data_IF_238414623369
#
_entry.id   IF_238414623369
#
_cell.length_a   1.000
_cell.length_b   1.000
_cell.length_c   1.000
_cell.angle_alpha   90.00
_cell.angle_beta   90.00
_cell.angle_gamma   90.00
#
_symmetry.space_group_name_H-M   'P 1'
#
loop_
_entity.id
_entity.type
_entity.pdbx_description
1 polymer ?
#
# COMPACT_ATOMS: atom_id res chain seq x y z
N UNK A 1 -18.59 1.29 -42.85
CA UNK A 1 -16.35 1.93 -42.27
C UNK A 1 -17.32 0.87 -41.34
N UNK A 2 -15.75 -0.55 -41.08
CA UNK A 2 -15.24 -1.75 -40.26
C UNK A 2 -14.22 -1.04 -39.28
N UNK A 3 -14.93 -0.54 -38.00
CA UNK A 3 -13.45 0.25 -36.69
C UNK A 3 -12.68 -1.04 -37.06
N UNK A 4 -11.40 -0.48 -37.29
CA UNK A 4 -10.27 -1.14 -36.98
C UNK A 4 -10.11 -0.65 -35.64
N UNK A 5 -10.09 -1.50 -34.92
CA UNK A 5 -9.33 -1.23 -33.50
C UNK A 5 -7.83 -1.25 -34.01
N UNK A 6 -7.24 0.09 -33.18
CA UNK A 6 -6.07 0.47 -33.26
C UNK A 6 -5.28 -0.73 -32.15
N UNK A 7 -4.92 -1.96 -32.79
CA UNK A 7 -4.14 -2.94 -31.72
C UNK A 7 -2.61 -2.81 -31.88
N UNK A 8 -2.04 -2.62 -30.86
CA UNK A 8 -0.73 -2.10 -30.65
C UNK A 8 -0.27 -3.49 -29.63
N UNK A 9 0.64 -4.06 -29.55
CA UNK A 9 1.34 -4.97 -28.96
C UNK A 9 2.15 -4.11 -27.94
N UNK A 10 1.69 -4.42 -26.45
CA UNK A 10 2.46 -4.17 -25.04
C UNK A 10 4.22 -4.18 -25.40
N UNK A 11 4.65 -4.45 -25.98
CA UNK A 11 6.17 -4.43 -26.39
C UNK A 11 6.53 -3.08 -26.75
N UNK A 12 5.55 -2.45 -27.87
CA UNK A 12 5.79 -1.38 -28.63
C UNK A 12 5.62 -0.19 -28.12
N UNK A 13 4.72 -0.74 -26.44
CA UNK A 13 4.48 0.86 -25.61
C UNK A 13 5.36 0.34 -24.29
N UNK A 14 6.08 -0.37 -23.54
CA UNK A 14 6.76 -0.89 -22.57
C UNK A 14 7.31 0.23 -22.23
N UNK A 15 7.27 0.59 -21.27
CA UNK A 15 8.35 2.03 -21.33
C UNK A 15 9.48 1.87 -20.27
N UNK A 16 9.79 0.26 -19.85
CA UNK A 16 10.71 -0.45 -19.01
C UNK A 16 11.64 -0.44 -20.28
N UNK A 17 13.42 -0.60 -19.76
CA UNK A 17 14.47 -0.86 -20.98
C UNK A 17 14.70 -2.03 -20.40
N UNK A 18 15.36 -1.89 -19.30
CA UNK A 18 15.67 -3.20 -18.69
C UNK A 18 15.97 -3.22 -16.84
N UNK A 19 16.17 -4.83 -16.71
CA UNK A 19 16.57 -4.66 -15.43
C UNK A 19 17.94 -5.13 -14.92
N UNK A 20 18.72 -4.22 -14.22
CA UNK A 20 20.18 -3.79 -14.05
C UNK A 20 20.57 -3.67 -12.69
N UNK A 21 20.95 -4.81 -12.02
CA UNK A 21 21.81 -4.58 -10.49
C UNK A 21 20.76 -4.41 -9.54
N UNK A 22 20.08 -5.38 -9.63
CA UNK A 22 18.43 -5.42 -9.11
C UNK A 22 18.06 -3.70 -9.25
N UNK A 23 17.89 -3.05 -9.93
CA UNK A 23 17.47 -1.94 -10.71
C UNK A 23 16.54 -1.72 -11.81
N UNK A 24 15.13 -1.10 -11.82
CA UNK A 24 14.43 -1.07 -13.08
C UNK A 24 14.99 0.32 -13.91
N UNK A 25 15.55 -0.17 -14.68
CA UNK A 25 15.44 1.10 -15.81
C UNK A 25 14.62 1.58 -16.67
N UNK A 26 14.19 2.56 -16.90
CA UNK A 26 12.79 3.24 -17.87
C UNK A 26 13.55 3.25 -18.86
N UNK A 27 12.98 3.58 -20.13
CA UNK A 27 13.35 4.26 -21.81
C UNK A 27 13.70 5.68 -21.15
N UNK A 28 13.34 6.42 -20.58
CA UNK A 28 13.36 7.57 -19.94
C UNK A 28 14.53 7.88 -19.00
N UNK A 29 15.17 6.90 -18.80
CA UNK A 29 16.37 6.64 -17.83
C UNK A 29 15.93 7.05 -16.51
N UNK A 30 14.96 6.87 -15.88
CA UNK A 30 14.46 6.40 -14.77
C UNK A 30 15.13 5.33 -13.96
N UNK A 31 15.87 5.77 -12.83
CA UNK A 31 16.42 4.63 -11.84
C UNK A 31 15.18 4.19 -11.15
N UNK A 32 14.68 2.65 -11.00
CA UNK A 32 13.35 2.66 -9.82
C UNK A 32 14.31 1.38 -8.72
N UNK A 33 14.36 0.98 -7.62
CA UNK A 33 14.87 0.34 -6.63
C UNK A 33 13.40 -0.30 -6.16
N UNK A 34 13.35 -1.43 -6.04
CA UNK A 34 12.36 -2.27 -5.40
C UNK A 34 12.41 -2.87 -3.95
N UNK A 35 11.38 -2.74 -3.40
CA UNK A 35 11.34 -3.45 -2.06
C UNK A 35 10.23 -4.01 -1.46
N UNK A 36 10.31 -5.30 -1.04
CA UNK A 36 9.43 -5.75 -0.08
C UNK A 36 9.09 -5.19 1.14
N UNK A 37 7.59 -4.86 1.43
CA UNK A 37 7.81 -4.17 2.85
C UNK A 37 6.99 -4.61 3.63
N UNK A 38 8.02 -5.52 4.61
CA UNK A 38 6.94 -6.02 6.36
C UNK A 38 6.32 -4.85 7.08
N UNK A 39 5.46 -5.17 7.25
CA UNK A 39 4.61 -4.31 8.58
C UNK A 39 4.29 -5.02 9.34
N UNK A 40 4.05 -4.41 10.35
CA UNK A 40 3.29 -5.06 11.31
C UNK A 40 2.10 -5.45 11.47
N UNK A 41 1.37 -6.48 12.36
CA UNK A 41 0.19 -6.90 12.10
C UNK A 41 -0.97 -6.40 12.65
N UNK A 42 -1.87 -6.37 12.06
CA UNK A 42 -3.36 -5.62 12.39
C UNK A 42 -3.55 -6.06 14.08
N UNK A 43 -4.33 -4.83 14.47
CA UNK A 43 -4.47 -4.55 16.20
C UNK A 43 -3.22 -4.68 17.10
N UNK A 44 -2.01 -5.24 16.46
CA UNK A 44 -0.61 -5.02 17.44
C UNK A 44 0.17 -4.35 17.92
N UNK A 45 -0.32 -2.66 17.00
CA UNK A 45 0.40 -1.57 17.42
C UNK A 45 0.09 -0.24 18.34
N UNK A 46 0.51 0.41 18.90
CA UNK A 46 0.05 1.90 19.17
C UNK A 46 0.11 2.86 19.02
N UNK A 47 -0.91 3.39 19.63
CA UNK A 47 -0.58 5.37 18.99
C UNK A 47 0.96 5.92 19.08
N UNK A 48 1.56 5.36 19.89
CA UNK A 48 2.88 6.00 19.82
C UNK A 48 3.79 5.18 19.20
N UNK A 49 3.36 3.92 18.91
CA UNK A 49 4.10 3.41 18.07
C UNK A 49 3.87 3.51 16.55
N UNK A 50 2.91 3.71 16.20
CA UNK A 50 2.23 4.88 15.24
C UNK A 50 3.47 5.69 14.88
N UNK A 51 3.13 6.76 15.86
CA UNK A 51 4.18 8.42 15.53
C UNK A 51 5.43 7.90 15.62
N UNK A 52 6.28 6.74 16.08
CA UNK A 52 7.57 6.12 15.90
C UNK A 52 7.77 5.90 14.11
N UNK A 53 6.58 5.36 13.92
CA UNK A 53 6.62 4.76 12.45
C UNK A 53 6.62 5.71 11.52
N UNK A 54 5.75 6.88 11.86
CA UNK A 54 5.66 8.39 11.24
C UNK A 54 7.25 8.99 11.21
N UNK A 55 7.47 9.04 11.93
CA UNK A 55 9.22 9.53 12.13
C UNK A 55 9.65 8.95 11.43
N UNK A 56 10.11 7.97 11.54
CA UNK A 56 10.70 6.55 10.79
C UNK A 56 10.59 7.16 9.31
N UNK A 57 9.69 6.69 8.60
CA UNK A 57 9.17 7.59 7.30
C UNK A 57 9.52 8.71 7.10
N UNK A 58 9.40 9.74 8.09
CA UNK A 58 9.74 11.07 7.58
C UNK A 58 10.82 11.09 7.91
N UNK A 59 11.60 10.40 8.62
CA UNK A 59 13.39 10.60 8.87
C UNK A 59 13.76 10.19 7.27
N UNK A 60 13.38 8.65 6.49
CA UNK A 60 13.77 8.38 5.38
C UNK A 60 13.57 8.88 4.72
N UNK A 61 12.45 9.65 3.95
CA UNK A 61 12.24 10.42 3.36
C UNK A 61 12.47 11.45 3.07
N UNK A 62 13.22 12.06 3.95
CA UNK A 62 14.04 13.34 3.77
C UNK A 62 15.41 12.86 3.69
N UNK A 63 16.08 11.67 3.17
CA UNK A 63 17.15 11.45 2.60
C UNK A 63 17.22 11.33 1.21
N UNK A 64 16.28 11.35 0.67
CA UNK A 64 16.11 10.79 -0.92
C UNK A 64 16.18 12.21 -1.66
N UNK A 65 17.05 12.45 -2.69
CA UNK A 65 17.14 13.38 -3.83
C UNK A 65 16.36 14.48 -4.39
N UNK A 66 16.25 15.33 -4.50
CA UNK A 66 15.16 15.93 -5.11
C UNK A 66 14.77 14.97 -6.52
N UNK A 67 13.46 15.42 -6.95
CA UNK A 67 13.02 14.70 -8.18
C UNK A 67 12.91 13.17 -7.90
N UNK A 68 12.59 12.74 -6.94
CA UNK A 68 12.48 11.39 -6.16
C UNK A 68 11.03 11.29 -6.15
N UNK A 69 10.45 9.91 -6.26
CA UNK A 69 9.15 9.28 -6.18
C UNK A 69 8.60 8.35 -5.31
N UNK A 70 8.42 8.17 -4.31
CA UNK A 70 8.51 7.31 -3.65
C UNK A 70 6.32 6.66 -4.21
N UNK A 71 6.79 5.53 -4.34
CA UNK A 71 5.50 4.97 -4.66
C UNK A 71 5.49 3.36 -3.86
N UNK A 72 4.27 3.66 -2.34
CA UNK A 72 4.01 2.71 -1.72
C UNK A 72 2.74 2.00 -2.24
N UNK A 73 2.72 0.46 -2.53
CA UNK A 73 1.91 -0.27 -3.22
C UNK A 73 0.96 -1.29 -2.56
N UNK A 74 -0.07 -1.41 -1.41
CA UNK A 74 -0.49 -2.37 -1.10
C UNK A 74 -1.54 -2.90 -1.75
N UNK A 75 -1.25 -4.56 -2.29
CA UNK A 75 -1.97 -5.66 -2.84
C UNK A 75 -2.79 -6.22 -1.49
N UNK A 76 -4.14 -6.25 -2.06
CA UNK A 76 -5.22 -6.99 -1.24
C UNK A 76 -5.57 -7.47 -2.49
N UNK A 77 -5.77 -8.74 -2.17
CA UNK A 77 -6.26 -10.08 -3.28
C UNK A 77 -6.78 -10.99 -2.40
N UNK A 78 -8.55 -11.59 -2.51
CA UNK A 78 -8.65 -11.86 -1.75
C UNK A 78 -8.37 -13.80 -2.52
N UNK A 79 -8.17 -14.63 -0.90
CA UNK A 79 -7.86 -15.94 -1.33
C UNK A 79 -8.15 -16.73 -0.89
N UNK A 80 -8.39 -18.15 -0.83
CA UNK A 80 -8.83 -19.08 -0.26
C UNK A 80 -7.84 -20.03 0.64
N UNK A 81 -8.36 -20.14 1.98
CA UNK A 81 -7.78 -20.82 3.04
C UNK A 81 -7.22 -22.12 2.24
N UNK A 82 -6.32 -22.98 2.22
CA UNK A 82 -5.95 -24.18 1.73
C UNK A 82 -5.55 -25.11 3.41
N UNK A 83 -6.36 -26.23 3.35
CA UNK A 83 -6.33 -27.03 4.20
C UNK A 83 -4.94 -27.83 4.47
N UNK A 84 -3.66 -27.94 5.78
CA UNK A 84 -2.78 -28.83 5.57
C UNK A 84 -3.40 -30.34 5.77
N UNK A 85 -4.23 -31.14 5.48
CA UNK A 85 -4.70 -32.09 5.12
C UNK A 85 -3.51 -33.26 5.40
N UNK A 86 -2.43 -33.20 4.65
CA UNK A 86 -1.54 -34.25 4.31
C UNK A 86 -0.70 -34.61 5.58
N UNK A 87 -0.92 -33.98 6.49
CA UNK A 87 0.00 -34.52 7.94
C UNK A 87 -0.61 -36.13 8.22
N UNK A 88 0.15 -37.40 7.96
CA UNK A 88 -0.17 -38.58 8.24
C UNK A 88 -0.59 -39.10 9.41
N UNK A 89 -0.31 -38.22 10.40
CA UNK A 89 -1.05 -38.20 11.97
C UNK A 89 -1.91 -37.05 11.91
N UNK A 90 -2.64 -36.78 11.60
CA UNK A 90 -3.47 -35.61 12.28
C UNK A 90 -4.26 -36.36 13.12
N UNK A 91 -5.07 -35.58 13.92
CA UNK A 91 -6.15 -36.45 14.84
C UNK A 91 -7.31 -35.90 14.12
N UNK A 92 -8.60 -36.61 14.77
CA UNK A 92 -9.87 -36.83 14.05
C UNK A 92 -10.39 -35.00 13.83
N UNK A 93 -10.40 -34.27 15.46
CA UNK A 93 -10.48 -32.98 15.56
C UNK A 93 -9.82 -31.91 14.88
N UNK A 94 -8.25 -32.03 14.93
CA UNK A 94 -7.79 -31.33 14.11
C UNK A 94 -8.21 -31.49 12.26
N UNK A 95 -8.23 -32.72 11.78
CA UNK A 95 -8.90 -32.70 10.56
C UNK A 95 -10.05 -32.19 10.30
N UNK A 96 -10.83 -32.33 11.44
CA UNK A 96 -12.36 -31.43 11.27
C UNK A 96 -12.35 -30.42 11.36
N UNK A 97 -11.32 -29.62 11.99
CA UNK A 97 -11.08 -28.02 11.63
C UNK A 97 -10.41 -27.80 10.90
N UNK A 98 -9.45 -28.57 10.15
CA UNK A 98 -8.91 -27.96 8.90
C UNK A 98 -10.66 -27.99 7.51
N UNK A 99 -11.28 -29.22 8.04
CA UNK A 99 -12.70 -29.48 6.74
C UNK A 99 -13.49 -27.63 7.22
N UNK A 100 -13.56 -27.77 8.05
CA UNK A 100 -14.86 -26.17 8.75
C UNK A 100 -14.06 -24.96 8.20
N UNK A 101 -12.78 -24.68 8.32
CA UNK A 101 -11.96 -23.93 7.39
C UNK A 101 -11.66 -23.59 5.94
N UNK A 102 -11.58 -24.57 5.45
CA UNK A 102 -11.73 -25.01 3.76
C UNK A 102 -12.50 -24.14 2.94
N UNK A 103 -11.55 -23.61 2.13
CA UNK A 103 -12.37 -22.43 0.85
C UNK A 103 -12.10 -21.09 1.67
N UNK A 104 -12.40 -20.98 3.21
CA UNK A 104 -12.85 -19.89 4.05
C UNK A 104 -11.89 -18.78 2.88
N UNK A 105 -12.46 -17.18 2.63
CA UNK A 105 -12.07 -16.20 1.77
C UNK A 105 -11.43 -15.60 2.84
N UNK A 106 -10.56 -14.45 2.33
CA UNK A 106 -9.36 -13.92 3.42
C UNK A 106 -8.85 -12.81 2.36
N UNK A 107 -8.88 -11.60 2.57
CA UNK A 107 -8.03 -11.12 1.78
C UNK A 107 -6.39 -11.21 2.66
N UNK A 108 -5.64 -11.35 1.52
CA UNK A 108 -4.25 -11.34 1.62
C UNK A 108 -3.74 -10.03 1.23
N UNK A 109 -2.58 -9.57 1.90
CA UNK A 109 -1.84 -8.68 2.11
C UNK A 109 -0.30 -8.68 1.39
N UNK A 110 0.15 -8.19 0.48
CA UNK A 110 1.62 -7.74 0.08
C UNK A 110 2.02 -6.01 0.08
N UNK A 111 3.06 -6.06 0.53
CA UNK A 111 3.30 -4.33 0.52
C UNK A 111 4.18 -4.42 -0.70
N UNK A 112 4.66 -3.31 -1.38
CA UNK A 112 5.66 -2.90 -2.64
C UNK A 112 5.91 -1.64 -2.23
N UNK A 113 7.30 -1.43 -2.19
CA UNK A 113 7.64 -0.24 -2.28
C UNK A 113 8.76 0.26 -3.63
N UNK A 114 8.22 1.03 -4.05
CA UNK A 114 9.26 1.73 -5.45
C UNK A 114 9.92 2.99 -5.09
N UNK A 115 11.11 3.06 -5.11
CA UNK A 115 11.86 4.21 -4.77
C UNK A 115 12.10 4.81 -6.20
N UNK A 116 11.95 5.63 -6.79
CA UNK A 116 11.62 6.02 -8.32
C UNK A 116 12.90 6.85 -8.43
N UNK A 117 14.41 7.49 -9.04
CA UNK A 117 14.73 8.78 -9.20
C UNK A 117 14.13 9.02 -10.70
N UNK A 118 13.66 10.46 -11.04
CA UNK A 118 13.29 11.05 -12.36
C UNK A 118 13.87 12.42 -12.41
N UNK A 119 13.17 12.63 -13.24
CA UNK A 119 13.54 14.44 -13.62
C UNK A 119 13.18 15.20 -13.83
N UNK A 120 13.23 16.59 -13.65
CA UNK A 120 12.13 17.70 -13.27
C UNK A 120 11.20 17.59 -14.69
N UNK A 121 11.54 17.48 -15.50
CA UNK A 121 10.68 17.31 -16.90
C UNK A 121 9.62 16.95 -17.26
N UNK A 122 9.94 15.72 -16.25
CA UNK A 122 9.16 14.20 -16.68
C UNK A 122 8.53 14.57 -15.07
N UNK A 123 8.46 15.30 -13.95
CA UNK A 123 7.84 14.92 -12.73
C UNK A 123 6.33 16.00 -13.13
N UNK A 124 6.31 17.34 -14.28
CA UNK A 124 5.26 17.90 -14.58
C UNK A 124 4.79 17.50 -15.80
N UNK A 125 4.98 15.99 -16.44
CA UNK A 125 3.99 15.86 -17.50
C UNK A 125 2.49 15.38 -17.25
N UNK A 126 2.48 15.42 -17.99
CA UNK A 126 0.10 15.11 -18.02
C UNK A 126 -0.23 14.18 -18.71
N UNK A 127 -1.36 13.92 -18.55
CA UNK A 127 -2.04 12.23 -19.00
C UNK A 127 -1.90 12.68 -20.46
N UNK A 128 -1.85 13.19 -21.38
CA UNK A 128 -2.01 13.87 -22.45
C UNK A 128 -0.27 13.52 -23.13
N UNK A 129 0.66 13.28 -22.43
CA UNK A 129 1.72 13.22 -22.75
C UNK A 129 2.48 11.60 -21.91
N UNK A 130 1.56 10.56 -21.31
CA UNK A 130 1.84 9.91 -21.13
C UNK A 130 2.72 8.83 -22.30
N UNK A 131 3.77 7.64 -21.82
CA UNK A 131 4.11 6.58 -22.77
C UNK A 131 2.65 6.14 -23.25
N UNK A 132 1.96 5.65 -22.65
CA UNK A 132 1.09 4.60 -23.36
C UNK A 132 -0.12 5.61 -24.67
N UNK A 133 0.22 7.50 -24.47
CA UNK A 133 -0.46 7.98 -25.42
C UNK A 133 0.79 8.59 -26.74
N UNK A 134 1.80 7.90 -26.01
CA UNK A 134 3.23 8.32 -27.33
C UNK A 134 3.60 7.34 -27.67
N UNK A 135 4.17 7.55 -28.95
CA UNK A 135 4.14 6.70 -30.25
C UNK A 135 5.80 6.17 -29.71
N UNK A 136 6.41 5.81 -30.13
CA UNK A 136 7.65 5.40 -30.12
C UNK A 136 9.14 6.06 -29.11
N UNK A 137 9.28 5.43 -27.91
CA UNK A 137 9.94 6.23 -27.09
C UNK A 137 11.51 6.07 -27.04
N UNK A 138 12.35 6.90 -27.47
CA UNK A 138 14.07 7.25 -27.90
C UNK A 138 14.71 6.67 -26.42
N UNK A 139 15.37 5.87 -26.54
CA UNK A 139 16.05 5.44 -25.16
C UNK A 139 17.08 6.84 -24.34
N UNK A 140 16.72 7.41 -23.18
CA UNK A 140 18.13 8.09 -22.98
C UNK A 140 19.01 7.20 -22.04
N UNK A 141 20.24 8.04 -21.97
CA UNK A 141 21.35 7.46 -21.14
C UNK A 141 21.45 7.53 -19.52
N UNK A 142 21.21 7.00 -18.71
CA UNK A 142 21.21 7.29 -17.15
C UNK A 142 22.57 8.27 -16.97
N UNK A 143 22.44 8.86 -16.28
CA UNK A 143 23.72 10.12 -15.21
C UNK A 143 24.13 8.71 -14.56
N UNK A 144 25.60 8.36 -14.55
CA UNK A 144 25.81 7.43 -13.84
C UNK A 144 26.42 8.11 -12.59
N UNK A 145 26.41 9.55 -11.95
CA UNK A 145 26.64 9.72 -10.69
C UNK A 145 25.49 10.13 -10.20
N UNK A 146 24.63 10.54 -11.10
CA UNK A 146 23.08 10.63 -10.36
C UNK A 146 22.41 9.33 -10.11
N UNK A 147 22.62 8.05 -10.54
CA UNK A 147 22.64 6.81 -10.10
C UNK A 147 23.03 6.72 -9.40
N UNK A 148 24.93 6.68 -8.81
CA UNK A 148 25.62 6.24 -7.70
C UNK A 148 24.49 7.08 -6.24
N UNK A 149 24.77 8.33 -6.38
CA UNK A 149 24.31 9.27 -5.07
C UNK A 149 22.72 9.00 -4.51
N UNK A 150 21.85 8.58 -5.97
CA UNK A 150 20.56 7.91 -5.11
C UNK A 150 20.46 6.45 -4.82
N UNK A 151 21.53 5.91 -5.56
CA UNK A 151 21.72 4.35 -4.86
C UNK A 151 22.26 4.41 -3.08
N UNK A 152 23.32 5.46 -2.78
CA UNK A 152 23.42 5.93 -1.65
C UNK A 152 22.69 6.00 -1.09
N UNK A 153 21.54 7.29 -0.98
CA UNK A 153 20.21 7.58 -0.63
C UNK A 153 19.41 6.79 -0.27
N UNK A 154 19.21 5.49 -1.12
CA UNK A 154 18.43 4.72 -0.80
C UNK A 154 18.47 3.35 0.25
N UNK A 155 19.87 3.20 0.49
CA UNK A 155 20.72 2.46 1.24
C UNK A 155 20.34 3.18 2.65
N UNK A 156 21.21 4.53 2.66
CA UNK A 156 20.36 5.03 3.91
C UNK A 156 18.67 5.17 4.18
N UNK A 157 18.28 5.20 3.38
CA UNK A 157 16.31 5.29 3.56
C UNK A 157 16.26 3.64 4.04
N UNK A 158 16.48 2.60 3.88
CA UNK A 158 16.74 1.41 3.98
C UNK A 158 16.96 0.89 5.72
N UNK A 159 18.00 1.30 5.76
CA UNK A 159 18.87 1.53 7.05
C UNK A 159 17.84 1.98 7.65
N UNK A 160 17.09 3.46 7.87
CA UNK A 160 16.45 4.07 8.43
C UNK A 160 15.50 3.79 8.79
N UNK A 161 14.67 2.59 8.14
CA UNK A 161 13.05 1.77 8.36
C UNK A 161 13.69 0.23 8.84
N UNK A 162 15.04 -0.56 8.68
CA UNK A 162 15.28 -1.49 9.71
C UNK A 162 15.36 -1.06 10.67
N UNK A 163 16.20 -0.01 11.37
CA UNK A 163 16.48 0.35 12.26
C UNK A 163 15.59 0.76 13.36
N UNK A 164 14.14 0.89 12.61
CA UNK A 164 12.93 1.28 13.61
C UNK A 164 12.19 -0.02 14.45
N UNK A 165 12.56 -1.04 13.63
CA UNK A 165 12.10 -2.05 14.37
C UNK A 165 10.46 -2.14 14.46
N UNK A 166 10.05 -1.36 13.36
CA UNK A 166 8.63 -2.09 13.18
C UNK A 166 8.12 -2.67 11.87
N UNK A 167 9.28 -2.03 10.69
CA UNK A 167 9.38 -2.05 9.79
C UNK A 167 11.10 -2.79 9.00
N UNK A 168 10.16 -3.61 8.18
CA UNK A 168 11.24 -4.35 7.43
C UNK A 168 11.03 -4.12 6.27
N UNK A 169 12.49 -4.03 5.52
CA UNK A 169 12.49 -3.66 3.67
C UNK A 169 13.75 -4.94 3.47
N UNK A 170 13.64 -5.63 2.23
CA UNK A 170 13.70 -6.39 1.71
C UNK A 170 13.99 -5.88 0.41
N UNK A 171 15.08 -5.81 -0.36
CA UNK A 171 15.39 -5.61 -1.73
C UNK A 171 15.23 -6.63 -2.44
N UNK A 172 14.00 -6.48 -3.55
CA UNK A 172 13.69 -6.97 -4.29
C UNK A 172 14.54 -7.88 -5.01
N UNK A 173 14.93 -8.47 -5.52
CA UNK A 173 15.97 -8.88 -6.77
C UNK A 173 15.86 -9.03 -8.00
N UNK A 174 16.55 -8.52 -9.76
CA UNK A 174 15.95 -8.67 -10.14
C UNK A 174 15.26 -9.85 -11.00
N UNK A 175 15.78 -10.92 -10.83
CA UNK A 175 14.67 -12.47 -11.07
C UNK A 175 13.55 -12.52 -10.65
N UNK A 176 13.17 -11.76 -9.40
CA UNK A 176 11.65 -11.60 -8.37
C UNK A 176 11.10 -10.52 -9.38
N UNK A 177 11.80 -9.66 -10.26
CA UNK A 177 10.98 -8.41 -10.86
C UNK A 177 10.70 -8.66 -12.31
N UNK A 178 11.89 -9.48 -12.89
CA UNK A 178 11.26 -9.86 -14.54
C UNK A 178 10.62 -11.33 -14.11
N UNK A 179 10.72 -11.93 -13.76
CA UNK A 179 10.07 -13.67 -13.17
C UNK A 179 11.34 -14.59 -13.96
N UNK A 180 10.78 -15.69 -13.60
CA UNK A 180 11.71 -16.72 -14.11
C UNK A 180 10.95 -17.86 -14.81
N UNK A 181 12.03 -18.93 -15.61
CA UNK A 181 10.84 -19.80 -16.49
C UNK A 181 9.74 -20.20 -15.35
N UNK A 182 10.00 -20.53 -13.88
CA UNK A 182 8.60 -21.13 -13.27
C UNK A 182 8.02 -20.54 -12.32
N UNK A 183 8.41 -18.86 -12.13
CA UNK A 183 7.39 -17.85 -11.37
C UNK A 183 7.91 -16.89 -12.08
N UNK A 184 6.33 -16.06 -12.16
CA UNK A 184 6.01 -15.12 -12.89
C UNK A 184 6.66 -13.70 -11.64
N UNK A 185 7.13 -13.16 -12.26
CA UNK A 185 7.50 -11.76 -12.01
C UNK A 185 6.82 -10.26 -11.41
N UNK A 186 7.26 -9.58 -10.68
CA UNK A 186 6.51 -8.85 -10.47
C UNK A 186 5.79 -7.88 -11.79
N UNK A 187 6.39 -7.44 -12.62
CA UNK A 187 5.48 -7.16 -13.84
C UNK A 187 4.81 -7.52 -14.51
N UNK A 188 4.63 -8.68 -14.05
CA UNK A 188 3.89 -10.03 -14.59
C UNK A 188 2.28 -10.19 -14.09
N UNK A 189 3.04 -9.95 -12.56
CA UNK A 189 1.96 -10.23 -11.90
C UNK A 189 1.19 -8.59 -12.26
N UNK A 190 1.82 -7.62 -11.92
CA UNK A 190 1.10 -6.55 -11.73
C UNK A 190 0.14 -6.15 -13.35
N UNK A 191 0.36 -6.67 -14.28
CA UNK A 191 -0.24 -7.00 -15.70
C UNK A 191 -1.78 -7.66 -15.60
N UNK A 192 -1.55 -8.82 -14.85
CA UNK A 192 -2.44 -10.02 -14.82
C UNK A 192 -3.03 -9.69 -13.20
N UNK A 193 -3.17 -8.36 -12.30
CA UNK A 193 -3.87 -8.24 -11.69
C UNK A 193 -3.77 -9.78 -10.57
N UNK A 194 -2.53 -10.31 -10.15
CA UNK A 194 -2.75 -11.27 -9.76
C UNK A 194 -1.25 -11.27 -9.13
N UNK A 195 -1.41 -11.96 -7.64
CA UNK A 195 0.08 -12.07 -7.15
C UNK A 195 0.23 -13.89 -7.72
N UNK A 196 -0.27 -15.05 -8.17
CA UNK A 196 -0.34 -16.19 -8.12
C UNK A 196 1.02 -15.83 -9.13
N UNK A 197 2.04 -17.17 -9.31
CA UNK A 197 2.96 -17.42 -10.18
C UNK A 197 2.71 -18.12 -11.20
N UNK A 198 1.42 -18.48 -11.34
CA UNK A 198 0.77 -19.00 -12.63
C UNK A 198 -0.29 -18.29 -13.43
N UNK A 199 1.07 -16.49 -14.23
CA UNK A 199 -0.19 -15.81 -14.90
C UNK A 199 -0.31 -16.21 -16.27
N UNK A 200 -1.71 -16.40 -16.32
CA UNK A 200 -1.80 -15.88 -17.74
C UNK A 200 -1.96 -14.66 -18.84
N UNK A 201 -1.24 -14.96 -19.90
CA UNK A 201 -0.81 -13.35 -20.42
C UNK A 201 -2.52 -12.98 -20.77
N UNK A 202 -2.93 -11.74 -20.56
CA UNK A 202 -4.13 -11.48 -20.74
C UNK A 202 -4.12 -10.10 -21.47
N UNK A 203 -5.42 -9.90 -22.41
CA UNK A 203 -5.12 -8.87 -22.93
C UNK A 203 -5.41 -7.51 -22.05
N UNK A 204 -5.01 -6.51 -22.39
CA UNK A 204 -5.62 -5.06 -21.54
C UNK A 204 -6.87 -4.57 -22.73
N UNK A 205 -7.50 -3.97 -22.25
CA UNK A 205 -8.53 -2.78 -23.22
C UNK A 205 -8.82 -1.89 -22.30
N UNK A 206 -8.63 -0.51 -23.46
CA UNK A 206 -8.87 0.09 -23.03
C UNK A 206 -10.08 1.56 -23.47
N UNK A 207 -11.36 0.80 -23.04
CA UNK A 207 -12.70 0.79 -23.63
C UNK A 207 -13.80 1.96 -23.40
N UNK A 208 -14.50 2.59 -23.73
CA UNK A 208 -15.31 3.68 -23.33
C UNK A 208 -15.70 3.72 -22.14
N UNK A 209 -16.03 1.98 -21.71
CA UNK A 209 -16.67 1.88 -20.22
C UNK A 209 -15.28 1.75 -19.48
N UNK A 210 -14.24 1.92 -19.67
CA UNK A 210 -12.95 1.94 -18.59
C UNK A 210 -11.71 0.96 -18.76
N UNK A 211 -11.46 0.56 -17.62
CA UNK A 211 -10.02 -0.49 -18.12
C UNK A 211 -10.60 -1.39 -17.80
N UNK A 212 -10.01 -2.64 -18.80
CA UNK A 212 -10.44 -4.15 -18.66
C UNK A 212 -8.93 -4.74 -18.80
N UNK A 213 -8.85 -5.80 -18.32
CA UNK A 213 -7.68 -6.79 -18.33
C UNK A 213 -8.05 -8.10 -17.94
N UNK A 214 -8.43 -8.81 -19.33
CA UNK A 214 -8.97 -10.72 -18.83
C UNK A 214 -10.13 -10.03 -18.79
N UNK A 215 -10.92 -10.33 -17.90
CA UNK A 215 -12.18 -10.67 -17.99
C UNK A 215 -12.28 -9.61 -16.32
N UNK A 216 -11.56 -9.16 -15.85
CA UNK A 216 -11.22 -8.24 -14.46
C UNK A 216 -11.74 -6.46 -15.33
N UNK A 217 -12.64 -6.42 -14.48
CA UNK A 217 -12.75 -4.80 -15.06
C UNK A 217 -12.57 -3.65 -14.09
N UNK A 218 -11.41 -2.67 -14.25
CA UNK A 218 -11.23 -1.89 -13.21
C UNK A 218 -11.61 -0.80 -12.68
N UNK A 219 -12.02 -0.22 -11.60
CA UNK A 219 -12.74 0.89 -10.90
C UNK A 219 -11.23 1.45 -10.11
N UNK A 220 -11.34 2.74 -10.66
CA UNK A 220 -10.67 3.54 -9.66
C UNK A 220 -10.88 4.95 -9.10
N UNK A 221 -10.28 4.59 -7.96
CA UNK A 221 -10.84 6.14 -7.08
C UNK A 221 -9.54 7.41 -6.97
N UNK A 222 -10.13 7.86 -7.28
CA UNK A 222 -8.14 9.04 -6.43
C UNK A 222 -8.94 9.88 -5.34
N UNK A 223 -7.53 10.36 -4.73
CA UNK A 223 -7.71 10.99 -3.73
C UNK A 223 -6.35 12.11 -4.39
N UNK A 224 -6.73 13.39 -5.37
CA UNK A 224 -6.35 14.31 -6.22
C UNK A 224 -6.25 15.60 -6.01
N UNK A 225 -7.02 16.36 -5.32
CA UNK A 225 -7.23 17.56 -5.24
C UNK A 225 -7.94 17.72 -3.23
N UNK A 226 -6.84 19.00 -2.96
CA UNK A 226 -7.47 19.35 -1.55
C UNK A 226 -8.83 19.65 -0.84
N UNK A 227 -9.37 20.12 -1.65
CA UNK A 227 -10.63 20.20 -1.80
C UNK A 227 -11.70 18.60 -1.14
N UNK A 228 -11.04 17.55 -1.65
CA UNK A 228 -11.55 16.39 -1.29
C UNK A 228 -11.03 15.60 0.25
N UNK A 229 -9.66 16.14 0.45
CA UNK A 229 -9.22 15.78 1.53
C UNK A 229 -10.23 16.59 3.04
N UNK A 230 -9.63 15.52 4.65
CA UNK A 230 -10.27 15.88 5.57
C UNK A 230 -10.10 17.06 5.98
N UNK A 231 -10.08 17.82 7.07
CA UNK A 231 -9.89 18.94 8.10
C UNK A 231 -8.85 18.83 8.64
N UNK A 232 -8.30 17.88 8.70
CA UNK A 232 -7.30 16.96 9.93
C UNK A 232 -7.16 15.65 9.72
N UNK A 233 -5.94 15.48 9.70
CA UNK A 233 -4.90 13.94 9.50
C UNK A 233 -4.52 13.74 10.66
N UNK A 234 -4.17 12.35 10.79
CA UNK A 234 -3.52 11.67 12.07
C UNK A 234 -2.31 10.62 11.72
N UNK A 235 -1.80 10.12 12.63
CA UNK A 235 -0.88 9.46 12.27
C UNK A 235 -1.61 7.59 12.76
N UNK A 236 -2.53 8.14 13.05
CA UNK A 236 -3.59 6.41 13.88
C UNK A 236 -5.20 7.45 13.79
N UNK A 237 -6.23 6.18 13.99
CA UNK A 237 -7.39 6.53 14.26
C UNK A 237 -7.93 5.67 15.00
N UNK A 238 -8.99 6.17 16.25
CA UNK A 238 -9.91 4.90 16.84
C UNK A 238 -11.10 4.13 15.91
N UNK A 239 -10.64 2.85 16.33
CA UNK A 239 -11.72 1.82 15.76
C UNK A 239 -12.37 1.93 16.65
N UNK A 240 -13.74 2.31 16.41
CA UNK A 240 -14.98 2.29 16.99
C UNK A 240 -15.28 0.74 17.28
N UNK A 241 -15.35 -0.09 16.76
CA UNK A 241 -16.21 -1.76 16.55
C UNK A 241 -15.25 -2.22 17.77
N UNK A 242 -14.10 -1.65 17.82
CA UNK A 242 -13.35 -2.52 18.46
C UNK A 242 -13.35 -1.65 20.20
N UNK A 243 -13.15 -0.83 20.40
CA UNK A 243 -12.79 0.23 21.07
C UNK A 243 -14.05 0.49 22.24
N UNK A 244 -13.65 0.83 23.32
CA UNK A 244 -14.70 0.91 24.34
C UNK A 244 -14.44 2.52 25.16
N UNK A 245 -15.38 2.75 25.94
CA UNK A 245 -14.87 3.66 26.65
C UNK A 245 -13.91 4.60 27.68
N UNK A 246 -13.28 3.30 28.19
CA UNK A 246 -11.76 2.88 28.59
C UNK A 246 -10.74 2.81 28.19
N UNK A 247 -10.93 1.96 26.79
CA UNK A 247 -9.90 1.57 25.73
C UNK A 247 -9.80 1.86 24.14
N UNK A 248 -8.77 2.60 23.69
CA UNK A 248 -9.04 2.65 22.31
C UNK A 248 -8.61 1.42 21.62
N UNK A 249 -8.79 1.36 21.25
CA UNK A 249 -8.42 -0.13 19.38
C UNK A 249 -7.83 0.71 18.48
N UNK A 250 -6.79 1.36 17.93
CA UNK A 250 -6.19 2.08 17.03
C UNK A 250 -5.48 1.37 15.46
N UNK A 251 -5.80 2.26 14.83
CA UNK A 251 -5.40 2.02 13.48
C UNK A 251 -4.30 2.81 12.64
N UNK A 252 -3.92 2.42 11.62
CA UNK A 252 -3.53 3.70 10.84
C UNK A 252 -4.84 4.36 10.09
N UNK A 253 -4.47 6.10 9.66
CA UNK A 253 -5.64 6.58 9.52
C UNK A 253 -6.10 6.20 7.70
N UNK A 254 -5.45 5.41 6.94
CA UNK A 254 -5.87 4.72 5.83
C UNK A 254 -6.13 3.67 6.22
N UNK A 255 -6.15 2.48 7.53
CA UNK A 255 -6.68 1.34 7.43
C UNK A 255 -8.02 1.15 6.97
N UNK A 256 -8.97 2.24 6.55
CA UNK A 256 -10.46 1.73 6.08
C UNK A 256 -9.88 1.44 4.68
N UNK A 257 -9.08 1.68 3.82
CA UNK A 257 -9.08 1.26 2.55
C UNK A 257 -8.06 0.03 2.53
N UNK A 258 -7.75 -0.48 3.48
CA UNK A 258 -6.56 -1.40 3.94
C UNK A 258 -7.77 -2.71 3.98
N UNK A 259 -7.09 -3.17 4.75
CA UNK A 259 -7.67 -4.85 5.36
C UNK A 259 -9.07 -4.99 5.65
N UNK A 260 -9.87 -3.64 6.14
CA UNK A 260 -10.85 -3.38 6.38
C UNK A 260 -12.01 -3.30 4.99
N UNK A 261 -11.24 -3.32 3.65
CA UNK A 261 -11.97 -3.43 2.53
C UNK A 261 -11.98 -4.52 1.83
N UNK A 262 -13.02 -5.13 1.66
CA UNK A 262 -13.56 -6.81 1.36
C UNK A 262 -13.38 -6.97 0.17
N UNK A 263 -12.60 -6.39 -0.91
CA UNK A 263 -12.52 -6.54 -2.42
C UNK A 263 -11.39 -7.07 -3.01
N UNK A 264 -10.92 -7.04 -4.16
CA UNK A 264 -9.77 -7.35 -4.88
C UNK A 264 -9.07 -5.93 -4.72
N UNK A 265 -8.34 -5.31 -4.63
CA UNK A 265 -7.69 -3.93 -4.46
C UNK A 265 -6.20 -3.76 -4.73
N UNK A 266 -5.80 -2.71 -5.23
CA UNK A 266 -4.24 -1.95 -4.58
C UNK A 266 -4.52 -0.56 -4.06
N UNK A 267 -4.11 -0.73 -3.56
CA UNK A 267 -3.94 1.05 -3.10
C UNK A 267 -2.36 1.34 -2.86
N UNK A 268 -2.81 2.12 -3.95
CA UNK A 268 -1.39 3.24 -4.57
C UNK A 268 -1.09 4.76 -3.67
N UNK A 269 0.15 4.27 -2.60
CA UNK A 269 0.58 6.10 -2.27
C UNK A 269 1.55 6.72 -2.87
N UNK A 270 1.24 7.79 -3.51
CA UNK A 270 2.71 8.20 -3.70
C UNK A 270 3.10 9.85 -2.95
N UNK A 271 4.46 9.95 -2.93
CA UNK A 271 4.98 11.11 -2.71
C UNK A 271 6.17 11.98 -3.64
N UNK A 272 5.83 12.99 -4.22
CA UNK A 272 6.68 13.39 -5.02
C UNK A 272 7.39 14.50 -4.18
N UNK A 273 9.04 14.06 -4.18
CA UNK A 273 9.56 14.96 -3.63
C UNK A 273 10.09 15.95 -4.96
N UNK A 274 9.43 17.41 -5.08
CA UNK A 274 9.98 18.20 -6.06
C UNK A 274 11.15 19.11 -5.19
N UNK A 275 11.74 20.35 -5.75
CA UNK A 275 12.35 21.84 -5.40
C UNK A 275 10.64 22.47 -4.61
N UNK A 276 11.25 21.88 -3.65
CA UNK A 276 11.02 22.54 -2.58
C UNK A 276 10.52 24.26 -2.33
N UNK A 277 11.75 25.20 -2.46
CA UNK A 277 12.13 25.65 -2.54
C UNK A 277 11.65 26.72 -4.01
N UNK A 278 11.19 25.68 -5.15
CA UNK A 278 10.71 26.48 -6.84
C UNK A 278 9.13 26.65 -6.32
N UNK A 279 8.78 24.97 -5.61
CA UNK A 279 7.53 25.25 -5.20
C UNK A 279 6.93 26.59 -4.37
N UNK A 280 7.04 27.18 -3.50
CA UNK A 280 7.21 28.27 -2.15
C UNK A 280 7.11 29.84 -3.00
N UNK A 281 8.03 29.29 -4.24
CA UNK A 281 8.35 30.86 -5.09
C UNK A 281 7.13 31.06 -5.91
N UNK A 282 6.73 29.76 -6.40
CA UNK A 282 5.14 29.76 -7.75
C UNK A 282 4.02 30.19 -6.12
N UNK A 283 4.03 29.61 -5.51
CA UNK A 283 3.32 29.80 -4.41
C UNK A 283 3.03 31.48 -3.96
N UNK A 284 4.53 31.78 -3.87
CA UNK A 284 4.36 33.33 -3.66
C UNK A 284 3.99 34.30 -5.07
N UNK A 285 4.25 33.92 -5.88
CA UNK A 285 4.04 34.22 -7.09
C UNK A 285 2.34 34.15 -7.04
N UNK A 286 1.68 33.46 -6.79
CA UNK A 286 0.50 32.78 -7.03
C UNK A 286 -0.39 34.03 -6.20
N UNK A 287 -0.11 33.94 -4.76
CA UNK A 287 -0.52 34.92 -3.55
C UNK A 287 -0.63 36.56 -3.89
N UNK A 288 0.62 36.67 -4.75
CA UNK A 288 0.78 37.93 -5.23
C UNK A 288 -0.27 38.62 -6.33
N UNK A 289 -0.01 37.61 -7.75
CA UNK A 289 -1.22 37.61 -8.08
C UNK A 289 -3.10 37.80 -7.86
N UNK A 290 -3.63 37.15 -7.51
CA UNK A 290 -4.35 37.35 -6.18
C UNK A 290 -4.63 38.29 -5.60
N UNK A 291 -3.83 38.70 -5.00
CA UNK A 291 -4.16 40.09 -3.99
C UNK A 291 -4.37 41.26 -5.23
N UNK A 292 -3.60 41.27 -5.94
CA UNK A 292 -3.69 42.04 -7.35
C UNK A 292 -5.26 42.42 -7.83
N UNK A 293 -5.76 41.03 -7.85
CA UNK A 293 -7.14 40.77 -8.46
C UNK A 293 -8.29 40.51 -7.54
N UNK A 294 -7.97 40.47 -5.73
CA UNK A 294 -8.70 40.78 -4.69
C UNK A 294 -9.79 41.79 -4.59
N UNK A 295 -9.49 42.75 -5.25
CA UNK A 295 -11.03 43.92 -5.43
C UNK A 295 -12.14 43.09 -6.49
N UNK A 296 -12.03 42.02 -7.20
CA UNK A 296 -12.67 41.70 -8.70
C UNK A 296 -13.47 40.35 -7.18
N UNK A 297 -12.99 39.58 -6.79
CA UNK A 297 -13.65 38.40 -5.96
C UNK A 297 -13.16 38.24 -4.15
N UNK A 298 -14.32 37.48 -3.96
CA UNK A 298 -13.75 37.38 -2.04
C UNK A 298 -13.45 35.54 -2.26
N UNK A 299 -13.22 34.95 -3.50
CA UNK A 299 -12.47 33.72 -3.70
C UNK A 299 -11.29 34.02 -3.95
N UNK A 300 -10.43 35.04 -4.53
CA UNK A 300 -9.87 35.09 -4.45
C UNK A 300 -8.87 35.47 -2.72
N UNK A 301 -9.68 36.31 -2.40
CA UNK A 301 -9.46 37.07 -0.69
C UNK A 301 -8.93 35.70 -0.05
N UNK A 302 -9.78 34.45 -0.11
CA UNK A 302 -10.01 33.26 0.68
C UNK A 302 -8.55 32.19 0.00
N UNK A 303 -8.55 32.18 -1.07
CA UNK A 303 -7.51 31.68 -1.80
C UNK A 303 -6.08 31.76 -1.55
N UNK A 304 -6.16 33.59 -0.76
CA UNK A 304 -4.59 33.87 -0.85
C UNK A 304 -4.59 33.45 0.64
N UNK A 305 -5.47 33.89 1.33
CA UNK A 305 -4.95 33.47 3.14
C UNK A 305 -4.50 32.08 2.93
N UNK A 306 -5.12 31.22 2.36
CA UNK A 306 -4.79 29.64 2.20
C UNK A 306 -3.35 29.46 1.98
N UNK A 307 -2.88 30.07 0.73
CA UNK A 307 -1.18 30.41 0.48
C UNK A 307 -0.42 30.73 1.61
N UNK A 308 -0.92 31.93 2.29
CA UNK A 308 -0.42 32.79 2.76
C UNK A 308 0.05 31.89 4.43
N UNK A 309 -1.14 31.11 4.48
CA UNK A 309 -1.05 29.96 5.67
C UNK A 309 -0.09 29.06 5.34
N UNK A 310 0.12 28.59 4.41
CA UNK A 310 0.76 27.43 3.68
C UNK A 310 2.54 27.97 3.75
N UNK A 311 2.05 28.98 3.01
CA UNK A 311 3.49 29.25 3.10
C UNK A 311 4.40 29.94 4.56
N UNK A 312 3.53 30.18 5.49
CA UNK A 312 3.94 30.68 7.21
C UNK A 312 4.31 29.34 7.65
N UNK A 313 3.87 28.32 7.35
CA UNK A 313 3.77 26.96 7.91
C UNK A 313 5.34 26.46 7.49
N UNK A 314 5.33 26.20 6.35
CA UNK A 314 6.31 25.74 5.66
C UNK A 314 7.82 26.82 6.00
N UNK A 315 7.39 27.99 6.32
CA UNK A 315 8.95 28.67 6.73
C UNK A 315 9.13 28.79 8.30
N UNK A 316 8.02 28.67 8.97
CA UNK A 316 8.10 28.22 10.36
C UNK A 316 8.41 26.97 11.22
N UNK A 317 8.13 26.17 10.67
CA UNK A 317 8.46 24.63 11.08
C UNK A 317 9.40 23.67 10.23
N UNK A 318 10.05 24.44 9.19
CA UNK A 318 11.14 23.56 8.19
C UNK A 318 10.19 23.06 7.06
N UNK A 319 9.42 23.28 6.60
CA UNK A 319 8.54 21.94 6.16
C UNK A 319 8.29 21.86 4.62
N UNK A 320 9.06 20.67 4.24
CA UNK A 320 9.51 20.15 2.84
C UNK A 320 7.89 20.21 1.94
N UNK A 321 7.69 21.05 1.16
CA UNK A 321 6.42 21.07 -0.06
C UNK A 321 6.76 19.87 -0.57
N UNK A 322 5.69 19.04 -1.04
CA UNK A 322 5.88 17.76 -1.40
C UNK A 322 4.89 17.80 -2.41
N UNK A 323 4.24 16.79 -3.32
CA UNK A 323 3.14 16.82 -3.76
C UNK A 323 2.68 14.70 -3.40
N UNK A 324 1.44 14.67 -3.24
CA UNK A 324 0.94 13.54 -2.90
C UNK A 324 -0.13 13.20 -3.76
N UNK A 325 -0.42 11.95 -4.08
CA UNK A 325 -1.61 11.57 -4.57
C UNK A 325 -1.94 10.17 -3.63
N UNK A 326 -3.01 9.53 -3.53
CA UNK A 326 -3.43 8.69 -3.23
C UNK A 326 -4.88 7.94 -3.98
N UNK A 327 -4.57 6.42 -4.65
CA UNK A 327 -5.83 6.11 -5.31
C UNK A 327 -6.39 4.33 -4.59
N UNK A 328 -7.69 4.19 -4.87
CA UNK A 328 -7.93 2.64 -4.58
C UNK A 328 -8.40 2.09 -6.16
N UNK A 329 -7.53 1.56 -6.49
CA UNK A 329 -7.57 0.99 -7.89
C UNK A 329 -7.99 -0.20 -7.65
N UNK A 330 -9.80 -1.09 -7.62
CA UNK A 330 -10.61 -2.67 -7.41
C UNK A 330 -10.73 -2.59 -8.50
N UNK A 331 -10.69 -4.21 -8.71
CA UNK A 331 -11.25 -5.14 -9.52
C UNK A 331 -12.07 -5.70 -9.31
N UNK A 332 -12.79 -6.92 -10.75
CA UNK A 332 -13.73 -7.37 -10.03
C UNK A 332 -14.40 -8.45 -11.46
N UNK A 333 -14.29 -9.59 -11.44
CA UNK A 333 -15.04 -9.73 -13.02
C UNK A 333 -16.07 -10.32 -13.16
N UNK A 334 -17.19 -9.93 -11.93
CA UNK A 334 -18.64 -9.64 -11.89
C UNK A 334 -18.93 -8.07 -12.28
N UNK A 335 -19.82 -7.75 -13.12
CA UNK A 335 -20.16 -6.57 -13.05
C UNK A 335 -21.34 -5.94 -11.82
N UNK A 336 -22.28 -7.26 -11.29
CA UNK A 336 -22.73 -6.75 -10.24
C UNK A 336 -21.93 -6.49 -8.99
N UNK A 337 -20.83 -7.22 -8.55
CA UNK A 337 -20.22 -7.00 -7.77
C UNK A 337 -19.10 -6.21 -7.67
N UNK A 338 -18.75 -6.00 -8.72
CA UNK A 338 -18.02 -4.16 -9.35
C UNK A 338 -19.46 -3.23 -8.79
N UNK A 339 -20.53 -3.13 -9.07
CA UNK A 339 -20.74 -2.39 -8.46
C UNK A 339 -21.12 -2.08 -6.84
N UNK A 340 -21.13 -3.06 -6.22
CA UNK A 340 -20.72 -2.84 -4.77
C UNK A 340 -19.31 -2.51 -4.45
N UNK A 341 -18.30 -2.97 -4.92
CA UNK A 341 -17.39 -2.54 -4.72
C UNK A 341 -16.86 -1.21 -4.84
N UNK A 342 -17.89 -0.58 -5.81
CA UNK A 342 -17.70 1.02 -5.95
C UNK A 342 -18.10 1.62 -4.96
N UNK A 343 -19.44 1.16 -4.43
CA UNK A 343 -20.03 2.16 -3.32
C UNK A 343 -19.10 1.25 -1.86
N UNK A 344 -18.45 0.60 -1.83
CA UNK A 344 -17.68 -0.09 -0.54
C UNK A 344 -16.69 1.06 -0.87
N UNK A 345 -15.59 1.10 -1.31
CA UNK A 345 -14.45 1.50 -1.53
C UNK A 345 -14.94 3.19 -1.45
N UNK A 346 -16.07 3.91 -2.42
CA UNK A 346 -16.95 5.32 -1.70
C UNK A 346 -17.16 5.03 -0.85
N UNK A 347 -17.44 4.21 0.35
CA UNK A 347 -17.75 4.46 1.86
C UNK A 347 -16.79 4.58 2.33
N UNK A 348 -15.55 3.24 2.18
CA UNK A 348 -14.19 3.73 3.16
C UNK A 348 -13.60 4.81 3.14
N UNK A 349 -13.68 5.31 1.94
CA UNK A 349 -12.80 7.41 1.70
C UNK A 349 -13.36 7.70 2.87
N UNK A 350 -14.80 7.87 2.91
CA UNK A 350 -15.49 8.57 3.45
C UNK A 350 -15.31 8.27 5.02
N UNK A 351 -15.04 7.17 5.49
CA UNK A 351 -14.87 6.86 6.70
C UNK A 351 -13.44 7.82 6.99
N UNK A 352 -12.61 7.80 6.17
CA UNK A 352 -11.87 8.71 6.14
C UNK A 352 -11.53 10.05 6.43
N UNK A 353 -13.02 10.62 5.95
CA UNK A 353 -13.58 12.09 6.17
C UNK A 353 -13.44 12.30 3.96
N UNK A 354 -12.83 11.61 3.80
CA UNK A 354 -12.36 11.81 2.32
C UNK A 354 -13.27 12.19 0.97
N UNK A 355 -13.60 12.75 0.38
CA UNK A 355 -14.64 12.49 -0.58
C UNK A 355 -14.43 11.54 -2.39
N UNK A 356 -15.09 10.91 -2.57
CA UNK A 356 -14.27 9.53 -3.21
C UNK A 356 -15.10 9.74 -4.66
N UNK A 357 -13.22 10.41 -5.26
CA UNK A 357 -13.55 10.86 -6.99
C UNK A 357 -13.77 9.52 -7.56
N UNK A 358 -14.87 9.43 -8.44
CA UNK A 358 -14.23 7.96 -9.19
C UNK A 358 -13.69 8.66 -10.42
N UNK A 359 -12.64 8.01 -10.40
CA UNK A 359 -11.97 8.60 -11.52
C UNK A 359 -11.97 7.94 -13.16
N UNK A 360 -12.51 8.07 -14.08
CA UNK A 360 -13.23 7.06 -15.30
C UNK A 360 -12.29 7.47 -16.59
N UNK A 361 -11.75 9.41 -16.56
CA UNK A 361 -10.70 9.54 -17.19
C UNK A 361 -9.44 9.02 -17.23
N UNK A 362 -8.89 9.45 -16.18
CA UNK A 362 -7.18 9.37 -16.29
C UNK A 362 -6.79 7.68 -15.65
N UNK A 363 -7.84 6.93 -16.01
CA UNK A 363 -7.62 5.48 -15.23
C UNK A 363 -6.28 4.57 -15.97
N UNK A 364 -6.31 4.91 -17.28
CA UNK A 364 -5.44 3.91 -17.90
C UNK A 364 -4.13 4.55 -17.83
N UNK A 365 -4.08 5.73 -17.49
CA UNK A 365 -2.78 6.48 -17.41
C UNK A 365 -1.75 6.20 -15.93
N UNK A 366 -2.92 6.30 -14.99
CA UNK A 366 -2.80 6.09 -13.44
C UNK A 366 -2.71 4.66 -13.53
N UNK A 367 -3.12 3.52 -14.18
CA UNK A 367 -2.65 2.23 -13.40
C UNK A 367 -1.59 2.08 -14.92
N UNK A 368 -0.81 2.92 -15.83
CA UNK A 368 0.11 2.76 -16.90
C UNK A 368 1.76 3.16 -15.88
N UNK A 369 1.14 4.58 -14.89
CA UNK A 369 2.01 5.05 -14.32
C UNK A 369 2.24 4.28 -12.62
N UNK A 370 1.33 3.40 -12.36
CA UNK A 370 1.20 2.95 -11.05
C UNK A 370 2.07 1.15 -11.37
N UNK A 371 2.28 0.92 -12.65
CA UNK A 371 3.77 -0.37 -13.10
C UNK A 371 5.14 -0.08 -11.97
N UNK A 372 5.40 -0.98 -11.54
CA UNK A 372 6.49 -1.29 -11.07
C UNK A 372 7.52 -0.46 -12.09
N UNK A 373 7.98 0.40 -11.14
CA UNK A 373 9.65 0.99 -12.49
C UNK A 373 8.95 2.35 -13.59
N UNK A 374 7.66 2.61 -13.71
CA UNK A 374 7.20 4.07 -13.96
C UNK A 374 6.15 5.15 -13.34
N UNK A 375 6.41 5.27 -12.12
CA UNK A 375 6.19 5.94 -11.21
C UNK A 375 6.50 7.37 -11.55
N UNK A 376 7.66 7.48 -12.65
CA UNK A 376 8.53 8.73 -13.57
C UNK A 376 7.07 9.40 -14.86
N UNK A 377 5.88 8.86 -15.25
CA UNK A 377 5.30 8.63 -15.99
C UNK A 377 3.86 9.14 -15.35
N UNK A 378 3.79 9.26 -13.78
CA UNK A 378 2.71 10.02 -13.30
C UNK A 378 2.05 11.07 -14.19
N UNK A 379 0.58 11.53 -14.24
CA UNK A 379 0.27 13.08 -14.96
C UNK A 379 0.59 13.82 -13.44
N UNK A 380 0.98 14.38 -13.57
CA UNK A 380 1.07 15.87 -11.94
C UNK A 380 0.18 16.50 -11.67
N UNK A 381 -1.10 16.65 -12.63
CA UNK A 381 -2.57 16.92 -12.67
C UNK A 381 -3.24 16.12 -11.20
N UNK A 382 -3.04 15.35 -12.11
CA UNK A 382 -3.92 13.93 -10.65
C UNK A 382 -3.04 14.02 -9.18
N UNK A 383 -2.36 15.12 -8.83
CA UNK A 383 -1.14 15.15 -7.36
C UNK A 383 -2.03 16.39 -6.95
N UNK A 384 -1.89 16.62 -5.27
CA UNK A 384 -1.73 18.00 -4.88
C UNK A 384 -0.86 18.01 -3.87
N UNK A 385 -0.50 19.39 -3.64
CA UNK A 385 0.77 19.90 -2.90
C UNK A 385 0.21 19.95 -1.54
N UNK A 386 1.36 19.75 -0.74
CA UNK A 386 1.26 19.42 1.05
C UNK A 386 2.54 19.26 1.26
N UNK A 387 2.86 18.66 2.49
CA UNK A 387 3.87 18.43 3.38
C UNK A 387 3.98 17.01 3.44
N UNK A 388 5.55 16.61 4.02
CA UNK A 388 5.55 14.94 4.29
C UNK A 388 4.65 14.24 5.35
N UNK A 389 4.94 15.52 6.05
CA UNK A 389 4.37 14.84 7.62
C UNK A 389 2.80 14.55 7.58
N UNK A 390 1.59 15.69 6.50
CA UNK A 390 0.61 15.29 6.40
C UNK A 390 0.01 14.00 5.07
N UNK A 391 1.07 13.82 4.46
CA UNK A 391 0.74 13.02 3.45
C UNK A 391 0.97 11.38 4.00
N UNK A 392 2.16 11.53 4.84
CA UNK A 392 2.05 10.18 5.17
C UNK A 392 1.74 9.46 6.21
N UNK A 393 0.30 10.63 6.62
CA UNK A 393 -0.62 9.48 7.58
C UNK A 393 -1.57 9.07 6.66
N UNK A 394 -1.37 8.95 5.25
CA UNK A 394 -1.78 8.13 4.09
C UNK A 394 -1.66 6.88 3.86
N UNK A 395 -0.70 7.05 4.76
CA UNK A 395 -0.06 5.38 4.40
C UNK A 395 -0.68 4.54 5.41
N UNK A 396 -0.95 2.69 4.91
CA UNK A 396 -1.46 1.99 5.40
C UNK A 396 0.25 1.26 6.13
N UNK A 397 -0.26 0.80 7.20
CA UNK A 397 0.94 0.71 8.05
C UNK A 397 0.58 -0.69 8.84
N UNK A 398 0.17 -1.70 8.39
CA UNK A 398 -0.38 -2.97 8.88
C UNK A 398 -0.79 -3.85 7.86
N UNK A 399 -0.33 -4.93 8.01
CA UNK A 399 -0.93 -6.57 7.23
C UNK A 399 -1.34 -7.26 7.83
N UNK A 400 -1.86 -8.59 7.11
CA UNK A 400 -2.30 -9.36 7.92
C UNK A 400 -1.74 -10.22 9.05
N UNK A 401 -2.26 -11.16 10.14
CA UNK A 401 -1.71 -12.07 11.15
C UNK A 401 -0.84 -13.00 10.47
N UNK A 402 -0.13 -13.06 10.72
CA UNK A 402 1.22 -14.03 10.75
C UNK A 402 1.29 -15.44 11.28
N UNK A 403 1.03 -16.43 10.44
CA UNK A 403 1.58 -17.55 11.86
C UNK A 403 2.93 -17.99 12.35
N UNK A 404 2.56 -18.43 13.73
CA UNK A 404 3.95 -18.16 14.47
C UNK A 404 4.84 -18.92 13.68
N UNK A 405 6.52 -18.93 13.61
CA UNK A 405 6.90 -19.91 12.85
C UNK A 405 7.64 -21.01 13.55
N UNK A 406 6.83 -21.01 15.17
CA UNK A 406 7.60 -21.85 16.23
C UNK A 406 6.77 -23.39 15.75
N UNK A 407 7.72 -24.52 15.73
CA UNK A 407 6.62 -25.43 15.37
C UNK A 407 5.73 -26.27 16.79
N UNK A 408 5.34 -25.31 18.06
CA UNK A 408 4.65 -25.82 18.66
C UNK A 408 3.70 -24.55 18.94
N UNK A 409 2.14 -24.73 19.14
CA UNK A 409 1.38 -23.46 19.40
C UNK A 409 -0.13 -24.03 19.10
N UNK A 410 -1.13 -23.14 19.00
CA UNK A 410 -2.47 -23.64 18.80
C UNK A 410 -2.64 -22.96 18.00
N UNK A 411 -3.98 -23.48 17.44
CA UNK A 411 -4.61 -22.68 16.41
C UNK A 411 -5.43 -22.11 16.69
N UNK A 412 -5.71 -20.72 16.19
CA UNK A 412 -6.64 -19.74 16.35
C UNK A 412 -7.05 -19.15 15.20
N UNK A 413 -8.04 -18.24 15.23
CA UNK A 413 -9.05 -17.89 14.05
C UNK A 413 -8.20 -16.13 13.97
N UNK A 414 -8.32 -15.27 13.00
CA UNK A 414 -7.85 -14.18 13.06
C UNK A 414 -9.04 -13.36 13.00
N UNK A 415 -8.90 -12.19 14.01
CA UNK A 415 -10.07 -11.08 14.16
C UNK A 415 -11.17 -11.10 12.92
N UNK A 416 -10.53 -10.82 11.57
CA UNK A 416 -11.18 -10.06 10.25
C UNK A 416 -11.60 -10.98 9.44
N UNK A 417 -10.83 -12.17 9.05
CA UNK A 417 -11.65 -12.95 8.26
C UNK A 417 -12.01 -14.23 8.45
N UNK A 418 -11.80 -14.49 9.90
CA UNK A 418 -12.11 -16.41 10.59
C UNK A 418 -11.00 -17.25 10.30
N UNK A 419 -10.09 -16.70 9.48
CA UNK A 419 -8.54 -17.16 8.78
C UNK A 419 -7.96 -18.13 9.78
N UNK A 420 -7.91 -19.76 10.32
CA UNK A 420 -7.16 -20.27 10.94
C UNK A 420 -5.49 -19.90 10.66
N UNK A 421 -5.08 -19.45 12.01
CA UNK A 421 -3.66 -19.14 12.05
C UNK A 421 -2.64 -19.64 13.41
N UNK A 422 -1.62 -20.35 13.67
CA UNK A 422 -0.71 -20.91 14.00
C UNK A 422 -0.31 -19.79 15.08
N UNK A 423 -0.36 -19.76 16.57
CA UNK A 423 0.11 -19.04 17.26
C UNK A 423 0.31 -19.91 18.34
N UNK A 424 2.03 -19.10 18.81
CA UNK A 424 2.63 -19.58 19.81
C UNK A 424 2.80 -18.52 21.12
N UNK A 425 1.94 -19.24 21.90
CA UNK A 425 1.77 -18.31 22.99
C UNK A 425 2.76 -18.19 24.53
N UNK A 426 3.81 -19.30 23.86
CA UNK A 426 4.79 -20.01 25.18
C UNK A 426 6.05 -19.73 24.63
N UNK A 427 6.90 -20.14 23.51
CA UNK A 427 8.01 -20.55 23.52
C UNK A 427 8.41 -19.26 22.61
N UNK A 428 7.70 -18.52 21.49
CA UNK A 428 7.98 -17.47 20.83
C UNK A 428 8.08 -16.12 21.26
N UNK A 429 7.31 -16.01 22.30
CA UNK A 429 7.12 -14.63 22.65
C UNK A 429 8.25 -14.64 24.19
N UNK A 430 8.34 -15.44 24.41
CA UNK A 430 9.91 -15.94 25.39
C UNK A 430 11.01 -15.78 24.95
N UNK A 431 11.37 -16.34 23.39
CA UNK A 431 12.67 -16.09 22.52
C UNK A 431 12.84 -14.60 22.17
N UNK A 432 11.79 -13.91 22.18
CA UNK A 432 11.48 -12.62 21.73
C UNK A 432 11.74 -11.51 22.96
N UNK A 433 11.67 -11.96 24.10
CA UNK A 433 11.87 -11.14 25.44
C UNK A 433 10.69 -10.70 26.23
N UNK A 434 9.55 -11.08 25.49
CA UNK A 434 8.11 -10.06 25.63
C UNK A 434 7.55 -10.90 26.89
N UNK A 435 7.83 -12.17 27.27
CA UNK A 435 7.35 -13.01 28.64
C UNK A 435 8.77 -13.30 29.11
N UNK A 436 8.73 -13.32 30.56
CA UNK A 436 9.73 -14.06 31.54
C UNK A 436 9.63 -15.64 31.98
N UNK A 437 7.60 -16.06 31.94
CA UNK A 437 7.94 -17.15 32.18
C UNK A 437 6.49 -17.63 31.07
N UNK A 438 5.88 -18.68 31.27
CA UNK A 438 4.90 -19.59 30.67
C UNK A 438 3.87 -19.32 30.58
N UNK A 439 3.11 -18.69 32.38
CA UNK A 439 2.18 -19.40 33.08
C UNK A 439 1.21 -18.25 32.49
N UNK A 440 0.06 -18.99 32.31
CA UNK A 440 -1.15 -18.47 31.61
C UNK A 440 -2.46 -18.30 32.40
N UNK A 441 -3.08 -16.93 32.17
CA UNK A 441 -3.95 -16.32 32.93
C UNK A 441 -5.07 -16.50 32.22
N UNK A 442 -6.57 -17.00 32.30
CA UNK A 442 -7.61 -17.02 31.24
C UNK A 442 -8.76 -16.45 32.34
N UNK A 443 -9.11 -14.99 31.89
CA UNK A 443 -10.35 -14.47 32.14
C UNK A 443 -11.19 -14.21 31.50
N UNK A 444 -12.75 -14.30 31.76
CA UNK A 444 -13.90 -13.53 31.03
C UNK A 444 -15.26 -14.21 31.77
N UNK A 445 -15.95 -12.81 31.77
CA UNK A 445 -17.39 -12.82 32.14
C UNK A 445 -18.15 -14.82 31.73
N UNK A 446 -19.26 -15.12 32.41
CA UNK A 446 -20.10 -16.12 32.03
C UNK A 446 -20.31 -16.64 30.54
N UNK A 447 -20.53 -17.46 30.26
CA UNK A 447 -20.42 -17.70 28.71
C UNK A 447 -19.35 -17.33 27.41
N UNK A 448 -18.21 -16.90 28.30
CA UNK A 448 -17.48 -15.85 27.24
C UNK A 448 -16.50 -17.04 26.29
N UNK A 449 -16.51 -18.14 26.66
CA UNK A 449 -16.18 -19.32 26.04
C UNK A 449 -14.78 -19.36 27.02
N UNK A 450 -14.56 -19.70 27.71
CA UNK A 450 -13.35 -19.92 28.74
C UNK A 450 -13.10 -21.09 28.76
N UNK A 451 -14.08 -21.96 29.22
CA UNK A 451 -13.51 -23.18 28.88
C UNK A 451 -13.23 -23.97 27.72
N UNK A 452 -14.17 -22.98 26.54
CA UNK A 452 -14.11 -23.81 25.38
C UNK A 452 -12.42 -23.82 25.08
N UNK A 453 -12.09 -22.31 25.07
CA UNK A 453 -11.10 -21.93 24.93
C UNK A 453 -9.41 -23.06 26.19
N UNK A 454 -10.18 -23.11 26.80
CA UNK A 454 -9.16 -24.30 27.76
C UNK A 454 -9.28 -25.46 27.42
N UNK A 455 -10.16 -25.99 27.16
CA UNK A 455 -10.16 -27.44 26.15
C UNK A 455 -8.94 -27.48 25.24
N UNK A 456 -9.36 -26.22 24.78
CA UNK A 456 -8.98 -26.22 22.60
C UNK A 456 -7.48 -26.11 23.12
N UNK A 457 -6.78 -25.39 24.38
CA UNK A 457 -5.37 -25.20 24.45
C UNK A 457 -5.04 -26.44 25.05
N UNK A 458 -5.89 -27.18 26.09
CA UNK A 458 -4.99 -28.37 26.33
C UNK A 458 -4.91 -29.44 25.39
N UNK A 459 -5.91 -29.28 24.62
CA UNK A 459 -6.06 -31.04 23.49
C UNK A 459 -4.87 -30.85 22.58
N UNK A 460 -4.62 -29.11 22.16
CA UNK A 460 -3.67 -29.14 21.25
C UNK A 460 -2.14 -29.13 21.52
N UNK A 461 -1.68 -28.72 22.98
CA UNK A 461 -0.80 -29.00 23.51
C UNK A 461 -0.53 -30.66 24.02
N UNK A 462 -1.38 -31.25 23.97
CA UNK A 462 -1.54 -32.74 24.23
C UNK A 462 -1.07 -33.83 23.16
N UNK A 463 -1.70 -33.12 22.04
CA UNK A 463 -1.48 -33.56 20.52
C UNK A 463 0.04 -33.42 19.91
N UNK A 464 0.62 -32.36 20.71
CA UNK A 464 1.65 -32.05 20.18
C UNK A 464 3.15 -32.63 21.48
N UNK A 465 2.51 -33.38 22.17
CA UNK A 465 3.59 -34.15 23.29
C UNK A 465 3.68 -33.85 24.49
N UNK A 466 3.28 -32.50 24.82
CA UNK A 466 3.10 -31.98 26.31
C UNK A 466 2.34 -32.72 27.61
N UNK A 467 3.30 -33.50 28.30
CA UNK A 467 2.16 -34.48 29.06
C UNK A 467 1.73 -33.12 30.24
N UNK A 468 0.40 -33.67 30.64
CA UNK A 468 0.02 -32.71 31.26
C UNK A 468 -1.00 -33.69 32.57
N UNK A 469 -0.27 -32.72 33.75
CA UNK A 469 -0.67 -33.13 35.06
C UNK A 469 -2.53 -32.44 34.82
N UNK A 470 -3.45 -33.20 34.85
CA UNK A 470 -4.63 -31.90 35.50
C UNK A 470 -5.10 -31.66 36.78
N UNK A 471 -4.45 -30.91 37.36
CA UNK A 471 -5.06 -30.73 38.84
C UNK A 471 -6.03 -29.75 39.48
#
# INVERSE_FOLDING_TARGET
>A
MRNTLKAATIESKFPLLSVEHDCIISKDADITVAFRVDLPELFTVTGSEYEAIHSAWTKAIKVLPEYSVIHKQDWFVKENYKPATDKENMSFLSRSFERHFNERPFLNHSCFLFLTKTTKDRMRMQSNFSSLCRGYIIPKEVNKEMAVRFLEAVGQFERILNDSGFITLTRIASDEITGTEKEAGLIEKYFALSLEDTTCLQDLELGADGLRIGDKTVCLHTISDVEDLPGTVGTDMRYEKLSTDRSDCRLSFASPVGLLLSCDHVYNQYIFLDDSAENLRQFEKSARNMQSLSKYSRGNQINKEWIDKYLNEAHSFGLTSVRAHFNVMAWSDDAEELKNIRNDVGSQLALMECKPRHNTVDVATLYWAAMPGNAGDFPSEESFYTFIEPALCFFTEETNYKSSPSPFGIKMADRVSGKPIHVDISDLPMKQGIITNRNKFILGPSGSGKSFFTNHMCRQYWEQGVRREVA
#
